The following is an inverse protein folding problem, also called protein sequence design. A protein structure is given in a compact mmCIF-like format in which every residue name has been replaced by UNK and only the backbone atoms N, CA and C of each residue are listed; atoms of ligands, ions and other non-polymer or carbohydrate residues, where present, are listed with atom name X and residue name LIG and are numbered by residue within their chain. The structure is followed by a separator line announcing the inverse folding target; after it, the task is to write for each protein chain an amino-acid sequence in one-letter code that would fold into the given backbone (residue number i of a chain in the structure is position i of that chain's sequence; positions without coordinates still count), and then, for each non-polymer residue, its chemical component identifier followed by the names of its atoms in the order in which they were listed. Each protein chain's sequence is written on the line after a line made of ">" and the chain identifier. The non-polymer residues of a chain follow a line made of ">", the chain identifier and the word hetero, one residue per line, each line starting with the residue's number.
data_IF_680359982695
#
_entry.id   IF_680359982695
#
_cell.length_a   1.000
_cell.length_b   1.000
_cell.length_c   1.000
_cell.angle_alpha   90.00
_cell.angle_beta   90.00
_cell.angle_gamma   90.00
#
_symmetry.space_group_name_H-M   'P 1'
#
loop_
_entity.id
_entity.type
_entity.pdbx_description
1 polymer ?
#
# COMPACT_ATOMS: atom_id res chain seq x y z
N UNK A 1 5.02 21.77 -29.54
CA UNK A 1 5.98 20.76 -29.24
C UNK A 1 6.09 20.82 -27.84
N UNK A 2 6.52 21.55 -27.29
CA UNK A 2 7.21 21.65 -25.78
C UNK A 2 6.40 21.01 -24.54
N UNK A 3 5.19 21.08 -25.00
CA UNK A 3 3.85 20.27 -24.13
C UNK A 3 4.19 18.56 -24.26
N UNK A 4 4.39 18.10 -25.57
CA UNK A 4 3.97 16.65 -26.05
C UNK A 4 5.64 15.51 -25.24
N UNK A 5 6.60 16.93 -25.58
CA UNK A 5 8.43 16.20 -24.81
C UNK A 5 8.26 15.89 -23.21
N UNK A 6 6.88 17.03 -22.81
CA UNK A 6 7.46 16.95 -21.21
C UNK A 6 6.05 15.77 -20.66
N UNK A 7 5.44 14.91 -21.68
CA UNK A 7 4.74 13.89 -21.43
C UNK A 7 5.20 12.57 -21.82
N UNK A 8 5.92 12.40 -22.73
CA UNK A 8 6.46 11.71 -23.18
C UNK A 8 7.74 11.22 -21.82
N UNK A 9 8.56 12.32 -21.56
CA UNK A 9 9.47 11.88 -20.34
C UNK A 9 9.08 11.85 -19.47
N UNK A 10 7.61 12.45 -18.75
CA UNK A 10 6.65 11.84 -17.56
C UNK A 10 6.50 10.63 -17.76
N UNK A 11 6.14 10.40 -18.40
CA UNK A 11 5.54 9.06 -18.72
C UNK A 11 6.61 7.40 -18.56
N UNK A 12 7.52 8.50 -19.34
CA UNK A 12 8.68 7.55 -19.41
C UNK A 12 9.43 7.48 -17.82
N UNK A 13 9.82 8.43 -16.78
CA UNK A 13 9.69 8.44 -15.68
C UNK A 13 9.48 7.68 -14.73
N UNK A 14 7.59 8.02 -14.64
CA UNK A 14 7.07 7.14 -14.31
C UNK A 14 6.99 5.05 -14.24
N UNK A 15 7.66 5.09 -15.85
CA UNK A 15 7.24 3.55 -16.51
C UNK A 15 9.00 3.02 -15.54
N UNK A 16 9.74 3.53 -15.16
CA UNK A 16 11.13 3.35 -14.81
C UNK A 16 11.07 2.90 -13.56
N UNK A 17 10.20 3.72 -13.32
CA UNK A 17 10.02 3.74 -11.34
C UNK A 17 9.09 2.58 -10.98
N UNK A 18 8.09 2.56 -12.32
CA UNK A 18 7.35 0.87 -11.87
C UNK A 18 7.73 0.05 -11.78
N UNK A 19 8.57 -0.16 -13.22
CA UNK A 19 9.48 -1.12 -13.31
C UNK A 19 10.17 -1.60 -12.55
N UNK A 20 11.38 -0.85 -12.13
CA UNK A 20 12.13 -1.06 -11.15
C UNK A 20 11.46 -1.46 -9.81
N UNK A 21 10.28 -1.07 -9.09
CA UNK A 21 9.26 -0.90 -7.70
C UNK A 21 8.62 -2.73 -8.41
N UNK A 22 8.91 -3.14 -9.76
CA UNK A 22 8.29 -4.61 -9.60
C UNK A 22 9.51 -5.77 -9.80
N UNK A 23 10.59 -5.19 -10.48
CA UNK A 23 11.95 -5.83 -10.46
C UNK A 23 12.09 -6.18 -8.72
N UNK A 24 12.47 -5.03 -7.73
CA UNK A 24 12.32 -5.62 -7.02
C UNK A 24 11.31 -6.03 -6.04
N UNK A 25 10.52 -6.28 -5.95
CA UNK A 25 9.17 -6.85 -5.69
C UNK A 25 9.05 -8.52 -5.78
N UNK A 26 9.56 -8.63 -6.83
CA UNK A 26 9.69 -10.30 -7.82
C UNK A 26 11.24 -10.95 -6.68
N UNK A 27 12.32 -9.65 -6.89
CA UNK A 27 13.35 -10.15 -5.98
C UNK A 27 13.08 -10.58 -4.17
N UNK A 28 12.25 -9.99 -3.94
CA UNK A 28 12.06 -10.15 -2.17
C UNK A 28 11.11 -11.20 -2.12
N UNK A 29 10.02 -11.45 -3.10
CA UNK A 29 9.46 -12.74 -3.63
C UNK A 29 10.73 -14.12 -3.39
N UNK A 30 11.88 -14.08 -4.70
CA UNK A 30 12.55 -15.18 -3.97
C UNK A 30 13.40 -15.00 -3.23
N UNK A 31 13.62 -14.11 -2.72
CA UNK A 31 14.31 -13.91 -1.10
C UNK A 31 13.73 -14.73 -0.27
N UNK A 32 12.20 -14.39 -0.02
CA UNK A 32 11.21 -14.93 0.65
C UNK A 32 11.21 -16.84 0.41
N UNK A 33 11.27 -16.88 -0.94
CA UNK A 33 11.39 -18.74 -0.84
C UNK A 33 12.20 -19.10 -0.93
N UNK A 34 13.73 -18.61 -1.03
CA UNK A 34 14.68 -19.04 -0.82
C UNK A 34 15.11 -19.59 1.02
N UNK A 35 14.31 -18.35 1.64
CA UNK A 35 14.56 -18.32 3.29
C UNK A 35 13.89 -19.25 3.66
N UNK A 36 12.89 -19.11 3.33
CA UNK A 36 11.19 -19.68 3.90
C UNK A 36 10.66 -20.96 3.12
N UNK A 37 11.08 -21.30 2.40
CA UNK A 37 10.73 -22.34 1.66
C UNK A 37 8.87 -21.88 0.89
N UNK A 38 8.70 -23.51 0.89
CA UNK A 38 7.23 -23.87 0.54
C UNK A 38 6.43 -24.55 1.82
N UNK A 39 7.32 -24.28 2.61
CA UNK A 39 5.89 -24.73 4.04
C UNK A 39 5.37 -23.87 4.75
N UNK A 40 4.79 -24.46 5.94
CA UNK A 40 3.71 -23.88 6.79
C UNK A 40 3.81 -22.43 7.27
N UNK A 41 5.19 -22.17 7.69
CA UNK A 41 6.21 -20.76 8.36
C UNK A 41 5.95 -19.98 6.92
N UNK A 42 6.47 -20.48 5.49
CA UNK A 42 6.19 -19.36 4.32
C UNK A 42 4.61 -19.37 3.98
N UNK A 43 3.50 -19.85 4.23
CA UNK A 43 2.22 -19.85 4.37
C UNK A 43 1.54 -18.85 5.23
N UNK A 44 2.12 -19.34 5.82
CA UNK A 44 1.95 -18.10 7.87
C UNK A 44 2.62 -16.41 7.12
N UNK A 45 3.64 -16.19 6.96
CA UNK A 45 3.88 -15.68 6.43
C UNK A 45 3.38 -14.18 5.54
N UNK A 46 3.31 -15.45 4.27
CA UNK A 46 2.35 -14.64 3.00
C UNK A 46 0.89 -14.18 3.81
N UNK A 47 0.32 -14.68 4.44
CA UNK A 47 -0.97 -14.44 4.95
C UNK A 47 -0.76 -12.88 5.62
N UNK A 48 0.04 -13.04 6.62
CA UNK A 48 0.33 -12.25 7.62
C UNK A 48 0.68 -10.94 6.99
N UNK A 49 1.63 -10.97 5.57
CA UNK A 49 1.94 -9.74 4.65
C UNK A 49 0.70 -9.45 3.91
N UNK A 50 -0.38 -10.52 3.62
CA UNK A 50 -1.60 -9.79 2.54
C UNK A 50 -2.47 -9.31 3.30
N UNK A 51 -2.81 -9.09 5.05
CA UNK A 51 -3.38 -8.48 5.21
C UNK A 51 -3.34 -6.85 5.36
N UNK A 52 -1.59 -6.37 5.62
CA UNK A 52 -1.21 -4.69 5.66
C UNK A 52 -1.33 -4.47 4.39
N UNK A 53 -1.27 -5.78 3.56
CA UNK A 53 -0.84 -5.03 1.36
C UNK A 53 -2.54 -4.59 1.83
N UNK A 54 -3.70 -5.12 2.04
CA UNK A 54 -4.67 -5.41 1.47
C UNK A 54 -5.26 -3.49 1.42
N UNK A 55 -4.96 -3.43 2.81
CA UNK A 55 -5.43 -2.09 3.88
C UNK A 55 -5.07 -0.89 3.42
N UNK A 56 -3.22 -1.18 2.84
CA UNK A 56 -2.51 -0.52 2.19
C UNK A 56 -2.78 -0.02 0.74
N UNK A 57 -3.23 -0.78 -0.60
CA UNK A 57 -3.62 -0.16 -1.30
C UNK A 57 -5.18 0.00 -1.71
N UNK A 58 -5.87 -0.65 -0.14
CA UNK A 58 -7.27 1.01 -0.30
C UNK A 58 -7.28 2.07 0.59
N UNK A 59 -6.62 1.91 0.99
CA UNK A 59 -6.36 3.74 1.88
C UNK A 59 -6.00 4.58 0.94
N UNK A 60 -4.36 4.01 0.65
CA UNK A 60 -2.83 4.76 0.19
C UNK A 60 -3.19 5.07 -1.38
N UNK A 61 -3.22 4.19 -1.84
CA UNK A 61 -2.86 3.49 -3.39
C UNK A 61 -4.23 4.12 -3.99
N UNK A 62 -5.27 3.80 -3.43
CA UNK A 62 -6.64 4.24 -3.97
C UNK A 62 -7.33 5.33 -3.97
N UNK A 63 -8.12 5.51 -2.54
CA UNK A 63 -8.83 6.55 -2.48
C UNK A 63 -8.23 7.75 -2.02
N UNK A 64 -7.27 7.77 -1.17
CA UNK A 64 -6.53 9.01 -0.63
C UNK A 64 -6.13 10.03 -2.28
N UNK A 65 -5.26 8.89 -3.23
CA UNK A 65 -4.43 9.91 -4.08
C UNK A 65 -5.43 9.96 -4.85
N UNK A 66 -6.88 9.61 -5.20
CA UNK A 66 -7.91 10.18 -6.29
C UNK A 66 -8.49 11.06 -5.40
N UNK A 67 -8.44 11.51 -4.26
CA UNK A 67 -9.20 13.00 -4.21
C UNK A 67 -8.14 13.77 -3.66
N UNK A 68 -7.07 13.64 -3.05
CA UNK A 68 -6.21 14.27 -2.42
C UNK A 68 -5.37 14.95 -3.86
N UNK A 69 -5.05 14.15 -4.53
CA UNK A 69 -4.09 14.99 -5.55
C UNK A 69 -4.37 16.38 -6.55
N UNK A 70 -5.93 15.96 -6.94
CA UNK A 70 -6.79 17.04 -7.48
C UNK A 70 -7.16 18.31 -6.57
N UNK A 71 -7.53 18.09 -5.86
CA UNK A 71 -7.62 19.27 -4.35
C UNK A 71 -6.50 19.95 -3.87
N UNK A 72 -5.35 19.14 -3.98
CA UNK A 72 -3.95 19.44 -3.66
C UNK A 72 -3.72 20.54 -5.16
N UNK A 73 -3.62 20.01 -5.85
CA UNK A 73 -3.37 20.68 -7.11
C UNK A 73 -4.12 22.39 -7.25
N UNK A 74 -5.51 22.27 -7.00
CA UNK A 74 -6.33 23.10 -6.86
C UNK A 74 -5.96 24.69 -6.24
N UNK A 75 -5.82 24.36 -5.02
CA UNK A 75 -5.27 24.82 -3.52
C UNK A 75 -4.12 25.22 -4.28
N UNK A 76 -3.01 24.79 -4.63
CA UNK A 76 -1.53 25.08 -5.07
C UNK A 76 -1.96 26.12 -6.50
N UNK A 77 -2.29 25.44 -7.68
CA UNK A 77 -2.65 26.89 -8.72
C UNK A 77 -3.68 28.40 -8.32
N UNK A 78 -4.54 27.92 -7.35
CA UNK A 78 -5.23 29.30 -6.82
C UNK A 78 -4.16 30.15 -5.72
N UNK A 79 -3.23 29.38 -5.21
CA UNK A 79 -2.31 30.34 -4.83
C UNK A 79 -3.05 30.01 -2.80
N UNK A 80 -3.96 29.80 -2.93
CA UNK A 80 -4.47 29.22 -0.86
C UNK A 80 -3.54 28.47 -0.75
N UNK A 81 -3.54 28.49 0.99
CA UNK A 81 -2.88 27.65 1.57
C UNK A 81 -3.59 26.37 1.57
N UNK A 82 -2.61 25.49 0.36
CA UNK A 82 -1.94 24.42 0.25
C UNK A 82 -1.36 23.13 0.88
N UNK A 83 -0.38 23.79 1.06
CA UNK A 83 0.55 23.52 2.31
C UNK A 83 -0.15 23.04 4.13
N UNK A 84 -0.46 23.80 4.42
CA UNK A 84 -1.95 23.72 5.18
C UNK A 84 -2.58 22.28 5.22
N UNK A 85 -3.47 22.46 3.77
CA UNK A 85 -4.53 21.62 3.79
C UNK A 85 -3.08 20.06 3.56
N UNK A 86 -2.11 20.04 2.90
CA UNK A 86 -1.52 19.09 2.72
C UNK A 86 -1.33 18.48 4.58
N UNK A 87 -0.84 19.40 5.21
CA UNK A 87 -0.64 19.08 6.80
C UNK A 87 -1.91 18.35 7.38
N UNK A 88 -2.96 19.13 7.01
CA UNK A 88 -4.30 18.80 7.85
C UNK A 88 -4.47 17.29 7.53
N UNK A 89 -4.79 17.39 5.93
CA UNK A 89 -5.16 15.47 4.77
C UNK A 89 -3.78 14.79 5.81
N UNK A 90 -2.62 15.04 5.77
CA UNK A 90 -1.68 14.19 6.01
C UNK A 90 -1.87 13.34 7.26
N UNK A 91 -2.12 14.98 8.49
CA UNK A 91 -2.42 14.43 9.95
C UNK A 91 -3.55 13.39 10.05
N UNK A 92 -4.77 13.64 9.25
CA UNK A 92 -6.15 13.27 9.46
C UNK A 92 -5.69 11.21 9.03
N UNK A 93 -4.91 11.31 7.90
CA UNK A 93 -4.75 10.40 7.23
C UNK A 93 -4.02 9.58 8.70
N UNK A 94 -2.89 10.11 8.90
CA UNK A 94 -1.72 8.93 9.97
C UNK A 94 -2.84 8.77 11.18
N UNK A 95 -3.56 9.90 11.72
CA UNK A 95 -4.36 9.11 12.66
C UNK A 95 -5.50 8.45 12.68
N UNK A 96 -6.05 8.53 11.28
CA UNK A 96 -6.60 7.34 11.02
C UNK A 96 -6.08 5.63 10.99
N UNK A 97 -4.80 5.72 10.12
CA UNK A 97 -4.07 4.42 10.35
C UNK A 97 -3.40 4.50 11.79
N UNK A 98 -3.38 5.12 12.30
CA UNK A 98 -2.96 4.87 13.16
C UNK A 98 -4.20 4.08 14.83
N UNK A 99 -4.99 4.65 14.52
CA UNK A 99 -6.50 4.45 15.25
C UNK A 99 -6.96 2.77 14.68
N UNK A 100 -6.68 2.62 13.18
CA UNK A 100 -7.20 1.76 12.20
C UNK A 100 -6.27 0.47 12.72
N UNK A 101 -4.89 0.57 13.02
CA UNK A 101 -3.66 -0.38 12.83
C UNK A 101 -4.04 -0.80 14.39
N UNK A 102 -4.67 0.20 15.64
CA UNK A 102 -4.91 -0.10 16.66
C UNK A 102 -5.55 -1.15 16.83
N UNK A 103 -6.64 -0.96 16.20
CA UNK A 103 -8.14 -1.84 16.15
C UNK A 103 -7.82 -3.41 15.54
N UNK A 104 -7.10 -3.36 14.24
CA UNK A 104 -6.94 -4.13 13.21
C UNK A 104 -5.99 -5.24 14.42
N UNK A 105 -5.11 -4.67 15.26
CA UNK A 105 -4.41 -5.02 16.12
C UNK A 105 -4.69 -5.72 17.26
N UNK A 106 -5.76 -5.10 17.63
CA UNK A 106 -6.76 -5.85 18.73
C UNK A 106 -7.75 -6.77 18.05
N UNK A 107 -8.26 -6.94 17.14
CA UNK A 107 -9.13 -7.74 16.50
C UNK A 107 -8.50 -8.78 15.78
N UNK A 108 -6.92 -9.07 15.81
CA UNK A 108 -6.61 -9.73 14.96
C UNK A 108 -6.52 -11.69 14.54
N UNK A 109 -7.37 -12.04 15.78
CA UNK A 109 -7.28 -13.39 16.13
C UNK A 109 -8.70 -13.70 15.40
N UNK A 110 -9.27 -12.37 15.10
CA UNK A 110 -10.90 -12.57 14.15
C UNK A 110 -10.12 -12.39 12.77
N UNK A 111 -9.84 -11.78 12.38
CA UNK A 111 -9.21 -11.38 10.98
C UNK A 111 -8.41 -12.35 10.39
N UNK A 112 -7.53 -12.78 11.26
CA UNK A 112 -6.60 -14.09 11.37
C UNK A 112 -7.52 -15.45 10.41
N UNK A 113 -8.40 -15.66 11.03
CA UNK A 113 -9.79 -16.78 10.88
C UNK A 113 -10.14 -16.18 10.23
N UNK A 114 -10.73 -15.17 9.30
CA UNK A 114 -11.69 -14.59 8.41
C UNK A 114 -10.34 -14.73 6.85
N UNK A 115 -9.53 -14.60 7.19
CA UNK A 115 -8.89 -14.56 6.15
C UNK A 115 -8.26 -16.50 5.61
N UNK A 116 -7.98 -17.10 6.85
CA UNK A 116 -7.25 -18.15 6.77
C UNK A 116 -8.17 -19.00 7.24
N UNK A 117 -9.57 -19.07 7.42
CA UNK A 117 -10.44 -20.29 7.69
C UNK A 117 -10.54 -21.42 7.12
N UNK A 118 -9.60 -21.46 6.22
CA UNK A 118 -9.43 -22.70 5.29
C UNK A 118 -8.47 -23.62 5.38
N UNK A 119 -7.12 -22.80 7.06
CA UNK A 119 -6.43 -23.98 7.70
C UNK A 119 -6.58 -24.11 9.01
N UNK A 120 -8.11 -23.92 9.23
CA UNK A 120 -8.31 -24.39 10.78
C UNK A 120 -8.67 -25.87 10.78
N UNK A 121 -7.96 -26.72 11.18
CA UNK A 121 -8.49 -28.16 11.49
C UNK A 121 -7.09 -28.76 10.62
N UNK A 122 -6.04 -28.10 9.73
CA UNK A 122 -5.26 -28.88 8.73
C UNK A 122 -4.15 -29.67 9.63
N UNK A 123 -3.73 -30.72 9.84
CA UNK A 123 -2.77 -31.30 10.82
C UNK A 123 -1.40 -30.70 10.37
N UNK A 124 -1.15 -30.13 9.01
CA UNK A 124 0.19 -29.70 8.85
C UNK A 124 0.19 -28.21 9.51
N UNK A 125 -0.62 -27.15 10.15
CA UNK A 125 -0.46 -25.86 11.23
C UNK A 125 -0.91 -26.60 12.88
#
# INVERSE_FOLDING_TARGET
>A
MAHQIRLISGALTVGVWTLLSRILGFVRDVLIAAWLGTGPVAEAFLIAFALPNMFRRFFAEGAFNMAFVPLFSKKLEARADAEAFARDAFSGLATLLVVFTFVATLFMPWLVIAMASGFVGDERF
#
